data_IF_154748532942
#
_entry.id   IF_154748532942
#
_cell.length_a   1.000
_cell.length_b   1.000
_cell.length_c   1.000
_cell.angle_alpha   90.00
_cell.angle_beta   90.00
_cell.angle_gamma   90.00
#
_symmetry.space_group_name_H-M   'P 1'
#
loop_
_entity.id
_entity.type
_entity.pdbx_description
1 polymer ?
#
# COMPACT_ATOMS: atom_id res chain seq x y z
N UNK A 1 3.13 -14.95 -21.23
CA UNK A 1 2.23 -15.68 -20.16
C UNK A 1 3.29 -14.92 -18.75
N UNK A 2 4.70 -15.75 -18.72
CA UNK A 2 5.08 -15.27 -17.48
C UNK A 2 5.17 -13.89 -17.25
N UNK A 3 5.42 -12.74 -18.45
CA UNK A 3 5.67 -11.69 -18.00
C UNK A 3 4.31 -10.78 -17.32
N UNK A 4 3.14 -11.18 -17.85
CA UNK A 4 1.98 -10.76 -17.53
C UNK A 4 2.02 -11.28 -15.77
N UNK A 5 2.03 -12.54 -15.53
CA UNK A 5 2.04 -12.98 -14.18
C UNK A 5 2.26 -12.16 -13.92
N UNK A 6 4.27 -12.10 -13.65
CA UNK A 6 4.80 -11.27 -13.01
C UNK A 6 4.51 -9.71 -12.77
N UNK A 7 4.03 -9.08 -13.84
CA UNK A 7 3.16 -7.97 -13.29
C UNK A 7 1.61 -7.98 -12.83
N UNK A 8 1.05 -8.80 -12.94
CA UNK A 8 -0.28 -9.12 -11.69
C UNK A 8 0.60 -9.71 -10.86
N UNK A 9 1.30 -10.59 -10.02
CA UNK A 9 1.81 -10.72 -9.07
C UNK A 9 2.11 -9.50 -8.19
N UNK A 10 2.77 -8.29 -9.09
CA UNK A 10 3.08 -7.06 -8.80
C UNK A 10 1.60 -6.28 -8.32
N UNK A 11 0.74 -6.10 -9.04
CA UNK A 11 -0.44 -5.75 -8.41
C UNK A 11 -1.19 -5.83 -7.24
N UNK A 12 -1.26 -7.30 -7.44
CA UNK A 12 -1.87 -8.10 -6.38
C UNK A 12 -0.95 -7.93 -4.53
N UNK A 13 0.19 -7.79 -4.82
CA UNK A 13 1.31 -7.57 -3.47
C UNK A 13 0.75 -5.87 -3.17
N UNK A 14 0.74 -4.74 -4.18
CA UNK A 14 0.24 -3.81 -3.99
C UNK A 14 -0.49 -3.19 -3.54
N UNK A 15 -1.57 -4.45 -3.98
CA UNK A 15 -3.30 -3.89 -3.24
C UNK A 15 -3.29 -4.28 -2.12
N UNK A 16 -2.31 -5.11 -1.72
CA UNK A 16 -2.50 -6.22 -0.35
C UNK A 16 -1.90 -5.00 0.79
N UNK A 17 -0.87 -4.68 0.53
CA UNK A 17 -0.09 -3.54 1.06
C UNK A 17 -1.14 -2.23 1.31
N UNK A 18 -1.84 -1.75 0.26
CA UNK A 18 -2.84 -0.52 0.13
C UNK A 18 -3.85 -1.12 1.15
N UNK A 19 -4.49 -2.11 1.63
CA UNK A 19 -5.88 -2.54 2.39
C UNK A 19 -5.43 -2.68 3.66
N UNK A 20 -3.90 -3.12 3.40
CA UNK A 20 -2.76 -3.32 5.04
C UNK A 20 -2.82 -1.60 5.70
N UNK A 21 -2.68 -0.36 4.50
CA UNK A 21 -2.93 0.64 5.63
C UNK A 21 -4.08 1.35 5.86
N UNK A 22 -5.41 1.16 5.12
CA UNK A 22 -6.59 1.25 5.65
C UNK A 22 -6.77 0.62 6.88
N UNK A 23 -6.61 -0.20 7.23
CA UNK A 23 -6.85 -1.43 8.43
C UNK A 23 -5.93 -0.69 9.56
N UNK A 24 -4.91 -0.12 9.35
CA UNK A 24 -3.71 0.68 10.03
C UNK A 24 -5.04 2.09 10.49
N UNK A 25 -5.41 2.64 9.42
CA UNK A 25 -5.82 3.98 10.10
C UNK A 25 -7.11 3.73 10.96
N UNK A 26 -7.70 2.76 10.51
CA UNK A 26 -9.11 2.11 11.59
C UNK A 26 -8.81 2.03 13.09
N UNK A 27 -7.25 1.10 12.98
CA UNK A 27 -7.44 0.98 14.09
C UNK A 27 -5.95 1.86 15.20
N UNK A 28 -5.60 3.17 14.28
CA UNK A 28 -5.70 3.96 15.61
C UNK A 28 -6.70 4.74 15.79
N UNK A 29 -7.56 4.98 15.26
CA UNK A 29 -8.83 5.33 15.68
C UNK A 29 -9.65 4.76 17.08
N UNK A 30 -9.32 3.67 16.92
CA UNK A 30 -10.20 2.88 18.27
C UNK A 30 -8.87 2.76 19.26
N UNK A 31 -7.50 2.52 18.97
CA UNK A 31 -6.76 2.50 19.78
C UNK A 31 -6.46 4.00 21.06
N UNK A 32 -6.73 5.10 19.83
CA UNK A 32 -6.58 6.21 20.77
C UNK A 32 -8.15 6.71 21.53
N UNK A 33 -8.94 5.88 21.02
CA UNK A 33 -10.14 6.26 21.31
C UNK A 33 -10.43 4.99 23.35
N UNK A 34 -9.51 4.19 23.08
CA UNK A 34 -9.63 3.35 24.20
C UNK A 34 -8.27 4.05 25.44
N UNK A 35 -7.53 4.97 24.49
CA UNK A 35 -6.38 5.92 25.24
C UNK A 35 -7.44 6.81 26.27
N UNK A 36 -7.67 7.54 25.59
CA UNK A 36 -8.85 8.41 25.67
C UNK A 36 -10.08 8.66 27.11
N UNK A 37 -9.91 7.04 26.69
CA UNK A 37 -11.58 6.74 27.88
C UNK A 37 -11.16 6.12 29.05
N UNK A 38 -9.46 5.53 28.94
CA UNK A 38 -8.69 5.51 29.94
C UNK A 38 -7.91 6.32 30.59
N UNK A 39 -7.34 7.32 29.66
CA UNK A 39 -7.32 8.75 30.93
C UNK A 39 -8.34 9.53 30.99
N UNK A 40 -9.24 9.42 30.81
CA UNK A 40 -10.73 9.97 31.40
C UNK A 40 -10.90 9.23 32.66
N UNK A 41 -11.01 8.09 32.99
CA UNK A 41 -11.49 7.21 33.79
C UNK A 41 -10.37 7.12 34.66
N UNK A 42 -8.98 7.17 34.85
CA UNK A 42 -7.83 7.15 35.70
C UNK A 42 -7.16 8.29 35.61
N UNK A 43 -7.48 9.46 35.82
CA UNK A 43 -6.79 11.15 35.47
C UNK A 43 -5.60 10.73 36.74
N UNK A 44 -5.28 10.10 37.88
CA UNK A 44 -4.71 9.81 38.71
C UNK A 44 -3.07 9.18 38.04
N UNK A 45 -3.49 8.42 36.57
CA UNK A 45 -2.68 7.16 35.78
C UNK A 45 -2.23 8.44 34.93
N UNK A 46 -0.88 9.47 35.01
CA UNK A 46 -0.43 10.28 33.91
C UNK A 46 -0.11 9.65 32.59
N UNK A 47 0.05 8.03 32.41
CA UNK A 47 0.75 7.57 31.27
C UNK A 47 -0.53 7.21 30.48
N UNK A 48 -1.59 7.65 30.79
CA UNK A 48 -2.70 7.25 29.85
C UNK A 48 -2.97 8.40 28.90
N UNK A 49 -2.14 9.68 29.08
CA UNK A 49 -2.68 10.81 28.40
C UNK A 49 -1.49 10.83 27.64
N UNK A 50 0.19 10.36 28.51
CA UNK A 50 1.10 10.61 27.71
C UNK A 50 1.17 9.34 26.32
N UNK A 51 0.14 8.09 26.66
CA UNK A 51 -0.29 7.07 25.58
C UNK A 51 -0.84 7.68 24.54
N UNK A 52 -2.06 8.26 24.66
CA UNK A 52 -2.76 9.96 23.60
C UNK A 52 -1.62 10.36 22.97
N UNK A 53 -0.18 10.68 23.21
CA UNK A 53 0.17 11.43 22.44
C UNK A 53 1.33 10.44 21.67
N UNK A 54 1.53 9.82 22.56
CA UNK A 54 2.42 8.82 21.88
C UNK A 54 1.67 7.86 20.72
N UNK A 55 0.76 8.13 20.27
CA UNK A 55 -0.29 7.16 19.51
C UNK A 55 -0.42 8.24 18.20
N UNK A 56 -0.40 9.66 19.07
CA UNK A 56 -0.59 10.75 18.02
C UNK A 56 0.89 11.05 16.94
N UNK A 57 1.83 10.88 17.71
CA UNK A 57 2.74 11.30 16.93
C UNK A 57 3.36 9.83 15.61
N UNK A 58 3.26 8.40 16.61
CA UNK A 58 3.29 7.83 15.95
C UNK A 58 2.64 7.62 14.53
N UNK A 59 0.98 8.00 14.59
CA UNK A 59 0.26 8.05 13.43
C UNK A 59 0.79 9.20 12.69
N UNK A 60 1.26 10.46 13.32
CA UNK A 60 1.92 11.46 12.06
C UNK A 60 2.64 10.49 11.21
N UNK A 61 4.14 10.24 12.34
CA UNK A 61 4.94 9.13 11.10
C UNK A 61 4.63 8.26 10.32
N UNK A 62 3.59 7.14 11.17
CA UNK A 62 3.17 6.58 9.98
C UNK A 62 2.27 6.78 8.54
N UNK A 63 1.48 7.46 8.66
CA UNK A 63 1.21 8.67 7.47
C UNK A 63 2.01 8.70 6.48
N UNK A 64 3.24 9.70 7.41
CA UNK A 64 3.50 10.02 6.43
C UNK A 64 4.65 9.31 5.62
N UNK A 65 4.91 7.99 6.28
CA UNK A 65 5.62 6.66 5.39
C UNK A 65 4.76 6.15 4.26
N UNK A 66 2.98 5.88 4.94
CA UNK A 66 2.71 5.57 3.65
C UNK A 66 2.33 6.57 2.61
N UNK A 67 2.31 8.01 2.54
CA UNK A 67 2.34 8.56 1.57
C UNK A 67 3.67 8.48 0.85
N UNK A 68 4.76 8.15 1.30
CA UNK A 68 6.16 7.87 0.23
C UNK A 68 5.83 6.34 -0.15
N UNK A 69 5.45 5.59 0.40
CA UNK A 69 5.05 4.31 -0.08
C UNK A 69 4.22 4.22 -1.18
N UNK A 70 3.03 4.94 -1.21
CA UNK A 70 1.94 5.48 -2.25
C UNK A 70 2.80 6.02 -3.28
N UNK A 71 3.49 7.07 -3.50
CA UNK A 71 3.96 7.46 -4.75
C UNK A 71 5.20 6.89 -4.95
N UNK A 72 5.77 6.17 -4.56
CA UNK A 72 7.18 4.85 -4.82
C UNK A 72 5.91 4.00 -5.63
N UNK A 73 5.25 3.28 -5.15
CA UNK A 73 4.29 2.25 -5.67
C UNK A 73 4.11 3.05 -7.46
N UNK A 74 3.69 3.89 -7.52
CA UNK A 74 2.91 4.79 -8.77
C UNK A 74 4.15 4.80 -9.76
N UNK A 75 5.47 4.92 -8.75
CA UNK A 75 6.86 5.29 -9.97
C UNK A 75 7.41 3.84 -10.20
N UNK A 76 7.28 2.35 -9.29
CA UNK A 76 7.15 0.96 -10.00
C UNK A 76 5.85 0.77 -10.87
N UNK A 77 5.31 1.25 -10.29
CA UNK A 77 4.02 0.17 -11.11
C UNK A 77 4.35 0.94 -12.53
N UNK A 78 4.27 2.68 -12.63
CA UNK A 78 4.78 2.85 -14.27
C UNK A 78 5.81 2.69 -15.11
N UNK A 79 6.97 2.17 -14.24
CA UNK A 79 8.11 1.46 -14.67
C UNK A 79 7.84 0.27 -15.00
N UNK A 80 7.31 -0.74 -14.66
CA UNK A 80 7.46 -1.88 -15.22
C UNK A 80 6.21 -2.41 -15.74
N UNK A 81 5.19 -1.51 -15.70
CA UNK A 81 4.23 -1.67 -16.79
C UNK A 81 4.58 -1.08 -17.98
N UNK A 82 5.51 0.24 -18.24
CA UNK A 82 6.03 0.86 -19.47
C UNK A 82 7.12 0.17 -20.21
N UNK A 83 7.72 -0.98 -19.69
CA UNK A 83 8.66 -1.80 -19.76
C UNK A 83 8.23 -2.84 -20.20
N UNK A 84 6.71 -3.31 -19.88
CA UNK A 84 6.90 -4.84 -20.53
C UNK A 84 5.38 -4.24 -22.00
N UNK A 85 5.19 -3.09 -21.82
CA UNK A 85 3.82 -2.82 -22.64
C UNK A 85 3.36 -3.25 -23.54
N UNK A 86 4.04 -3.81 -24.27
CA UNK A 86 4.08 -4.50 -25.50
C UNK A 86 3.64 -6.33 -25.49
N UNK A 87 4.79 -7.09 -24.66
CA UNK A 87 4.73 -8.03 -23.94
C UNK A 87 3.45 -7.83 -23.36
N UNK A 88 2.56 -7.31 -22.77
CA UNK A 88 1.39 -7.78 -21.80
C UNK A 88 0.40 -7.27 -22.81
N UNK A 89 0.49 -6.44 -23.72
CA UNK A 89 -0.89 -6.16 -24.97
C UNK A 89 -0.89 -6.98 -26.26
N UNK A 90 0.50 -8.14 -26.01
CA UNK A 90 0.98 -8.93 -27.35
C UNK A 90 1.24 -10.42 -26.57
N UNK A 91 0.89 -10.43 -25.91
CA UNK A 91 1.84 -11.72 -25.25
C UNK A 91 2.41 -12.75 -25.96
N UNK A 92 1.92 -12.87 -27.38
CA UNK A 92 2.50 -13.86 -28.36
C UNK A 92 2.91 -13.38 -30.14
N UNK A 93 3.50 -12.28 -29.75
CA UNK A 93 3.40 -11.40 -31.20
C UNK A 93 2.02 -10.68 -32.08
N UNK A 94 2.71 -10.69 -33.51
CA UNK A 94 1.22 -10.09 -34.65
C UNK A 94 2.02 -11.28 -34.87
N UNK A 95 0.59 -12.42 -35.44
CA UNK A 95 0.27 -13.42 -35.97
C UNK A 95 0.83 -13.49 -37.49
N UNK A 96 0.34 -12.15 -38.22
CA UNK A 96 0.92 -11.42 -39.07
C UNK A 96 1.82 -11.62 -39.78
N UNK A 97 2.64 -11.43 -39.17
CA UNK A 97 4.37 -11.52 -40.02
C UNK A 97 4.95 -12.79 -39.83
N UNK A 98 4.25 -13.77 -39.24
CA UNK A 98 4.97 -15.02 -39.68
C UNK A 98 3.99 -16.13 -40.64
N UNK A 99 2.89 -15.48 -41.02
CA UNK A 99 2.23 -15.99 -42.19
C UNK A 99 2.38 -15.86 -43.43
N UNK A 100 3.28 -14.99 -43.64
CA UNK A 100 4.12 -14.65 -45.07
C UNK A 100 5.38 -15.45 -45.91
N UNK A 101 5.74 -16.86 -44.70
CA UNK A 101 6.66 -17.60 -44.61
C UNK A 101 6.00 -18.82 -45.52
N UNK A 102 5.40 -18.75 -46.29
CA UNK A 102 5.05 -20.24 -46.98
C UNK A 102 4.32 -19.94 -48.71
#
# INVERSE_FOLDING_TARGET
MFQQEKVFELFTNTRTKIEGFQTQISKYYSERGDAVAKASKQPHVGDFRQLVHELDQHQYSELRIIVLEIRNTYAVLYDVITKNFDKIKKPRGDLSSKALIY
#
